data_IF_196388818439
#
_entry.id   IF_196388818439
#
_cell.length_a   1.000
_cell.length_b   1.000
_cell.length_c   1.000
_cell.angle_alpha   90.00
_cell.angle_beta   90.00
_cell.angle_gamma   90.00
#
_symmetry.space_group_name_H-M   'P 1'
#
loop_
_entity.id
_entity.type
_entity.pdbx_description
1 polymer ?
#
# COMPACT_ATOMS: atom_id res chain seq x y z
N UNK A 1 -25.10 2.22 -18.64
CA UNK A 1 -24.35 1.51 -19.74
C UNK A 1 -23.15 1.47 -19.13
N UNK A 2 -22.41 -0.61 -18.97
CA UNK A 2 -21.04 0.01 -18.10
C UNK A 2 -19.82 0.80 -19.02
N UNK A 3 -20.18 0.97 -20.01
CA UNK A 3 -19.25 2.07 -20.81
C UNK A 3 -19.31 3.47 -19.93
N UNK A 4 -20.13 3.99 -19.41
CA UNK A 4 -20.47 5.10 -18.74
C UNK A 4 -19.63 5.15 -17.37
N UNK A 5 -19.56 3.78 -17.07
CA UNK A 5 -18.71 4.13 -15.48
C UNK A 5 -17.45 3.81 -15.90
N UNK A 6 -17.39 3.40 -16.52
CA UNK A 6 -15.89 3.37 -17.01
C UNK A 6 -15.37 4.75 -17.67
N UNK A 7 -15.85 5.37 -18.26
CA UNK A 7 -15.74 7.02 -19.16
C UNK A 7 -15.64 8.12 -17.49
N UNK A 8 -16.95 7.92 -16.79
CA UNK A 8 -16.97 8.80 -15.65
C UNK A 8 -15.55 8.20 -14.57
N UNK A 9 -15.38 7.14 -14.47
CA UNK A 9 -13.95 6.83 -13.69
C UNK A 9 -12.19 7.44 -14.27
N UNK A 10 -12.42 7.19 -15.59
CA UNK A 10 -11.01 7.95 -16.51
C UNK A 10 -11.51 10.07 -16.51
N UNK A 11 -12.46 10.15 -16.09
CA UNK A 11 -12.56 11.98 -16.31
C UNK A 11 -12.19 12.12 -14.45
N UNK A 12 -12.21 11.33 -13.64
CA UNK A 12 -12.11 11.54 -12.41
C UNK A 12 -10.46 11.53 -11.80
N UNK A 13 -9.70 10.83 -12.91
CA UNK A 13 -8.62 10.65 -13.09
C UNK A 13 -7.85 11.91 -13.35
N UNK A 14 -8.21 12.41 -14.78
CA UNK A 14 -7.62 13.53 -15.06
C UNK A 14 -8.49 15.06 -14.43
N UNK A 15 -9.48 15.06 -13.61
CA UNK A 15 -9.34 16.03 -12.69
C UNK A 15 -9.14 16.27 -11.49
N UNK A 16 -8.22 15.18 -11.11
CA UNK A 16 -7.26 14.88 -9.50
C UNK A 16 -5.96 15.49 -10.09
N UNK A 17 -5.32 14.64 -11.29
CA UNK A 17 -3.93 15.50 -11.68
C UNK A 17 -4.32 16.95 -12.11
N UNK A 18 -5.03 17.67 -12.36
CA UNK A 18 -5.31 19.09 -12.52
C UNK A 18 -5.25 20.28 -11.14
N UNK A 19 -6.23 19.83 -10.20
CA UNK A 19 -6.38 20.39 -9.22
C UNK A 19 -5.11 20.62 -8.10
N UNK A 20 -4.11 19.79 -7.74
CA UNK A 20 -2.66 19.71 -7.19
C UNK A 20 -1.66 21.12 -7.82
N UNK A 21 -2.51 21.44 -8.73
CA UNK A 21 -0.95 22.66 -9.33
C UNK A 21 -1.35 24.16 -9.72
N UNK A 22 -2.06 24.67 -8.17
CA UNK A 22 -1.90 26.22 -7.97
C UNK A 22 -2.42 26.20 -6.35
N UNK A 23 -2.11 26.44 -5.55
CA UNK A 23 -2.23 27.01 -4.08
C UNK A 23 -1.06 28.02 -3.69
N UNK A 24 -0.27 28.91 -4.73
CA UNK A 24 0.68 29.87 -3.56
C UNK A 24 -0.10 30.24 -2.46
N UNK A 25 0.19 30.48 -1.15
CA UNK A 25 0.21 31.27 0.25
C UNK A 25 0.49 30.49 1.42
N UNK A 26 1.53 30.86 2.31
CA UNK A 26 1.82 30.54 3.27
C UNK A 26 2.96 29.71 3.52
N UNK A 27 4.52 30.98 3.80
CA UNK A 27 5.95 29.86 4.02
C UNK A 27 6.11 29.45 5.38
N UNK A 28 5.24 28.56 6.04
CA UNK A 28 5.40 28.35 7.57
C UNK A 28 5.05 27.46 7.82
N UNK A 29 3.90 26.01 6.94
CA UNK A 29 3.60 25.16 8.02
C UNK A 29 4.02 23.69 7.73
N UNK A 30 4.13 24.17 6.18
CA UNK A 30 4.44 22.59 5.47
C UNK A 30 5.34 22.00 5.58
N UNK A 31 7.14 22.81 6.08
CA UNK A 31 7.94 21.83 6.22
C UNK A 31 7.96 20.72 7.32
N UNK A 32 7.21 21.06 8.64
CA UNK A 32 7.00 20.39 9.66
C UNK A 32 7.16 19.16 9.49
N UNK A 33 5.82 19.01 8.65
CA UNK A 33 5.34 17.11 8.34
C UNK A 33 6.30 16.66 7.66
N UNK A 34 7.26 16.98 6.59
CA UNK A 34 8.16 16.52 6.13
C UNK A 34 9.18 16.13 6.49
N UNK A 35 9.93 16.96 7.58
CA UNK A 35 11.10 16.54 8.27
C UNK A 35 10.36 15.48 9.77
N UNK A 36 9.20 15.66 10.01
CA UNK A 36 9.11 14.65 11.19
C UNK A 36 8.71 13.38 10.56
N UNK A 37 8.48 13.01 9.06
CA UNK A 37 8.07 11.79 8.61
C UNK A 37 9.11 11.23 7.85
N UNK A 38 10.31 11.86 7.77
CA UNK A 38 11.68 11.70 7.46
C UNK A 38 11.98 11.04 8.41
N UNK A 39 12.21 11.29 9.85
CA UNK A 39 12.45 11.01 10.49
C UNK A 39 11.69 9.77 11.44
N UNK A 40 10.68 9.83 11.30
CA UNK A 40 9.73 8.32 11.07
C UNK A 40 9.59 7.25 10.50
N UNK A 41 10.16 7.45 9.15
CA UNK A 41 11.21 6.13 8.26
C UNK A 41 12.38 5.51 8.48
N UNK A 42 13.31 6.75 9.40
CA UNK A 42 14.68 5.74 10.17
C UNK A 42 14.90 5.03 10.86
N UNK A 43 15.80 4.47 10.83
CA UNK A 43 16.23 3.25 12.07
C UNK A 43 16.53 3.84 13.50
N UNK A 44 15.90 3.77 14.39
CA UNK A 44 16.29 4.75 15.88
C UNK A 44 17.57 3.94 16.49
N UNK A 45 18.53 3.39 15.66
CA UNK A 45 19.73 2.95 15.76
C UNK A 45 20.75 3.26 15.31
N UNK A 46 20.80 3.46 13.72
CA UNK A 46 21.56 3.48 12.74
C UNK A 46 21.39 4.82 12.46
N UNK A 47 19.92 5.58 12.69
CA UNK A 47 19.71 6.60 11.89
C UNK A 47 19.59 6.40 10.07
N UNK A 48 20.22 5.39 9.26
CA UNK A 48 19.62 5.17 8.38
C UNK A 48 18.22 4.32 7.84
N UNK A 49 17.42 5.19 6.75
CA UNK A 49 16.18 5.25 6.09
C UNK A 49 16.80 3.88 5.73
N UNK A 50 15.07 2.95 5.38
CA UNK A 50 15.19 1.75 5.09
C UNK A 50 13.69 0.88 5.96
N UNK A 51 13.59 0.07 5.50
CA UNK A 51 12.41 -0.85 5.95
C UNK A 51 12.60 -1.13 7.28
N UNK A 52 12.14 -1.09 7.98
CA UNK A 52 12.07 -1.37 9.69
C UNK A 52 11.48 -3.23 9.48
N UNK A 53 12.35 -3.78 10.61
CA UNK A 53 11.38 -5.17 11.94
C UNK A 53 11.11 -4.80 13.00
N UNK A 54 9.62 -5.18 13.38
CA UNK A 54 9.00 -4.79 14.54
C UNK A 54 9.32 -6.21 15.18
N UNK A 55 9.74 -6.14 16.57
CA UNK A 55 10.07 -7.10 17.66
C UNK A 55 9.00 -7.81 17.85
N UNK A 56 8.49 -9.20 18.04
CA UNK A 56 7.31 -9.53 18.71
C UNK A 56 7.13 -9.24 20.58
N UNK A 57 6.06 -9.34 20.83
CA UNK A 57 6.00 -8.61 22.53
C UNK A 57 6.43 -7.81 22.92
N UNK A 58 6.76 -6.67 22.13
CA UNK A 58 7.12 -5.34 22.12
C UNK A 58 6.74 -4.27 21.72
N UNK A 59 6.02 -4.86 20.20
CA UNK A 59 6.18 -3.97 19.20
C UNK A 59 7.58 -3.15 18.85
N UNK A 60 8.64 -2.72 19.23
CA UNK A 60 9.71 -2.04 18.62
C UNK A 60 10.01 -2.52 17.52
N UNK A 61 10.45 -1.27 16.69
CA UNK A 61 10.97 -1.50 14.91
C UNK A 61 12.52 -0.69 15.49
N UNK A 62 13.31 -1.53 14.24
CA UNK A 62 14.62 -0.85 14.15
C UNK A 62 15.15 -1.63 12.11
N UNK A 63 16.28 -1.23 11.76
CA UNK A 63 16.37 -2.33 11.03
C UNK A 63 16.65 -3.86 10.88
N UNK A 64 17.00 -4.12 10.00
CA UNK A 64 16.97 -5.99 9.80
C UNK A 64 18.81 -5.97 10.23
N UNK A 65 19.51 -5.11 9.66
CA UNK A 65 20.82 -5.08 10.24
C UNK A 65 21.38 -4.90 11.71
N UNK A 66 20.78 -3.71 12.59
CA UNK A 66 20.91 -3.23 13.68
C UNK A 66 20.11 -4.52 14.47
N UNK A 67 19.07 -5.64 13.99
CA UNK A 67 18.53 -6.69 14.40
C UNK A 67 19.52 -7.61 14.66
N UNK A 68 19.92 -7.79 13.69
CA UNK A 68 20.95 -9.48 12.96
C UNK A 68 22.57 -8.52 14.54
N UNK A 69 22.52 -7.75 14.15
CA UNK A 69 23.87 -6.90 15.08
C UNK A 69 23.67 -7.41 16.39
N UNK A 70 22.63 -6.56 16.77
CA UNK A 70 22.10 -6.72 18.12
C UNK A 70 21.61 -7.93 19.12
N UNK A 71 20.86 -9.14 18.45
CA UNK A 71 20.53 -9.87 18.45
C UNK A 71 21.82 -11.26 18.79
N UNK A 72 22.84 -11.22 17.68
CA UNK A 72 24.51 -11.58 18.13
C UNK A 72 25.26 -11.56 19.59
N UNK A 73 24.77 -10.16 19.67
CA UNK A 73 25.34 -10.15 21.66
C UNK A 73 24.78 -9.70 22.50
N UNK A 74 23.21 -9.74 22.49
CA UNK A 74 21.97 -9.79 23.67
C UNK A 74 20.57 -10.38 22.97
N UNK A 75 20.09 -11.52 23.37
CA UNK A 75 18.75 -11.66 23.39
C UNK A 75 17.98 -10.68 24.48
N UNK A 76 17.80 -9.75 23.82
CA UNK A 76 16.86 -8.03 24.52
C UNK A 76 16.67 -8.13 23.37
N UNK A 77 15.10 -7.14 23.16
CA UNK A 77 15.23 -5.56 22.79
C UNK A 77 16.08 -4.49 23.53
N UNK A 78 17.03 -3.73 22.45
CA UNK A 78 17.35 -2.60 22.96
C UNK A 78 17.22 -1.56 23.29
N UNK A 79 15.96 -1.30 22.69
CA UNK A 79 15.05 -0.32 23.37
C UNK A 79 14.61 -0.47 24.91
N UNK A 80 13.46 -1.89 25.01
CA UNK A 80 13.07 -1.86 26.38
C UNK A 80 13.06 -2.99 27.05
N UNK A 81 14.85 -3.97 26.62
CA UNK A 81 15.40 -5.02 27.43
C UNK A 81 14.21 -6.29 27.57
N UNK A 82 13.22 -6.13 27.05
CA UNK A 82 12.35 -7.30 27.02
C UNK A 82 13.39 -8.49 26.14
N UNK A 83 13.14 -9.87 26.94
CA UNK A 83 13.78 -10.89 25.94
C UNK A 83 13.36 -11.52 24.53
N UNK A 84 14.29 -11.61 24.10
CA UNK A 84 14.44 -12.46 22.71
C UNK A 84 14.89 -13.74 22.71
N UNK A 85 14.90 -14.45 23.55
CA UNK A 85 15.44 -16.00 23.48
C UNK A 85 14.97 -17.23 22.74
N UNK A 86 13.49 -16.66 21.68
CA UNK A 86 12.90 -17.63 21.45
C UNK A 86 12.83 -16.81 20.02
N UNK A 87 12.95 -15.76 19.43
CA UNK A 87 12.79 -14.92 18.59
C UNK A 87 13.21 -15.39 17.15
N UNK A 88 13.09 -15.99 15.86
CA UNK A 88 13.38 -16.18 14.62
C UNK A 88 13.51 -15.35 13.93
N UNK A 89 14.05 -15.51 12.67
CA UNK A 89 13.75 -14.29 11.91
C UNK A 89 12.10 -13.97 11.20
N UNK A 90 11.53 -15.66 11.23
CA UNK A 90 10.36 -16.11 10.56
C UNK A 90 9.16 -15.12 11.71
N UNK A 91 9.85 -14.89 12.95
CA UNK A 91 9.04 -14.16 13.87
C UNK A 91 9.07 -12.69 14.10
N UNK A 92 9.90 -11.93 12.88
CA UNK A 92 9.81 -10.45 12.83
C UNK A 92 8.63 -10.03 11.56
N UNK A 93 8.32 -8.78 11.89
CA UNK A 93 7.04 -8.43 11.15
C UNK A 93 7.95 -6.97 10.28
N UNK A 94 7.76 -7.41 8.82
CA UNK A 94 8.16 -6.21 8.16
C UNK A 94 7.03 -4.98 8.51
N UNK A 95 7.70 -3.76 8.75
CA UNK A 95 6.89 -2.48 8.94
C UNK A 95 7.00 -1.64 8.17
N UNK A 96 5.64 -1.64 7.32
CA UNK A 96 5.00 -0.90 6.06
C UNK A 96 5.23 0.19 6.25
N UNK A 97 5.98 1.54 5.88
CA UNK A 97 5.78 2.94 5.75
C UNK A 97 4.27 3.19 4.92
N UNK A 98 4.05 4.26 6.00
CA UNK A 98 2.94 5.32 5.44
C UNK A 98 3.03 5.03 3.61
N UNK A 99 4.27 5.56 2.86
CA UNK A 99 4.04 6.02 1.40
C UNK A 99 4.16 4.59 0.64
N UNK A 100 3.86 3.00 1.53
CA UNK A 100 3.96 1.79 0.43
C UNK A 100 2.26 1.60 1.04
N UNK A 101 1.62 2.24 1.40
CA UNK A 101 0.59 1.91 1.38
C UNK A 101 -0.74 2.44 0.50
N UNK A 102 -0.99 1.51 -0.42
CA UNK A 102 -1.96 2.03 -1.18
C UNK A 102 -3.46 2.32 -0.82
N UNK A 103 -3.70 3.85 -1.34
CA UNK A 103 -5.03 3.98 -0.60
C UNK A 103 -6.22 3.74 -1.16
N UNK A 104 -7.33 3.48 -0.26
CA UNK A 104 -8.66 2.81 -0.87
C UNK A 104 -9.19 3.07 -1.94
N UNK A 105 -9.46 4.14 -2.59
CA UNK A 105 -9.79 5.02 -3.54
C UNK A 105 -9.15 4.24 -4.81
N UNK A 106 -7.78 4.29 -4.83
CA UNK A 106 -6.70 3.85 -5.82
C UNK A 106 -7.04 1.73 -6.01
N UNK A 107 -7.36 1.36 -5.15
CA UNK A 107 -7.45 -0.34 -4.99
C UNK A 107 -9.07 -0.04 -5.23
N UNK A 108 -10.00 0.90 -5.06
CA UNK A 108 -11.51 0.07 -5.78
C UNK A 108 -11.57 0.13 -7.45
N UNK A 109 -10.74 1.63 -7.29
CA UNK A 109 -10.64 1.35 -9.32
C UNK A 109 -10.00 0.60 -9.93
N UNK A 110 -8.74 0.00 -9.57
CA UNK A 110 -8.21 -1.01 -10.25
C UNK A 110 -8.60 -2.48 -9.79
N UNK A 111 -9.86 -2.52 -9.00
CA UNK A 111 -10.74 -3.63 -8.63
C UNK A 111 -11.80 -3.61 -10.02
N UNK A 112 -12.34 -2.04 -9.95
CA UNK A 112 -13.73 -2.68 -11.07
C UNK A 112 -13.24 -2.28 -12.58
N UNK A 113 -11.66 -1.83 -12.79
CA UNK A 113 -11.35 -1.93 -13.82
C UNK A 113 -10.85 -3.54 -14.65
N UNK A 114 -10.19 -4.25 -13.44
CA UNK A 114 -10.08 -5.64 -13.73
C UNK A 114 -11.54 -6.17 -13.54
N UNK A 115 -12.41 -6.02 -12.78
CA UNK A 115 -13.92 -6.98 -13.05
C UNK A 115 -14.55 -6.43 -14.53
N UNK A 116 -14.52 -4.95 -15.20
CA UNK A 116 -14.72 -4.42 -16.31
C UNK A 116 -14.43 -5.42 -17.52
N UNK A 117 -13.16 -5.57 -17.59
CA UNK A 117 -12.21 -6.59 -18.38
C UNK A 117 -12.44 -7.99 -18.50
N UNK A 118 -12.33 -8.57 -17.27
CA UNK A 118 -13.57 -10.07 -17.40
C UNK A 118 -15.01 -9.76 -17.53
N UNK A 119 -15.05 -9.22 -17.29
CA UNK A 119 -17.21 -8.95 -18.00
C UNK A 119 -16.85 -9.34 -19.75
N UNK A 120 -16.07 -8.14 -20.10
CA UNK A 120 -15.35 -7.90 -21.53
C UNK A 120 -15.30 -9.52 -22.18
N UNK A 121 -14.21 -10.02 -21.25
CA UNK A 121 -13.89 -10.61 -21.78
C UNK A 121 -14.26 -12.60 -21.92
N UNK A 122 -15.86 -12.48 -20.84
CA UNK A 122 -16.70 -13.27 -20.90
C UNK A 122 -17.46 -13.75 -22.61
N UNK A 123 -17.91 -14.98 -22.98
CA UNK A 123 -18.10 -15.45 -24.37
C UNK A 123 -19.56 -14.65 -24.04
N UNK A 124 -20.16 -14.14 -25.22
CA UNK A 124 -21.14 -13.50 -25.39
C UNK A 124 -22.17 -14.87 -25.32
N UNK A 125 -22.90 -15.16 -24.73
CA UNK A 125 -24.32 -16.06 -25.05
C UNK A 125 -25.10 -15.88 -25.71
N UNK A 126 -24.44 -16.67 -27.23
CA UNK A 126 -25.52 -16.89 -28.29
C UNK A 126 -26.55 -17.45 -28.19
N UNK A 127 -27.85 -17.02 -27.72
CA UNK A 127 -29.38 -18.06 -27.89
C UNK A 127 -28.71 -19.11 -28.87
N UNK A 128 -28.76 -20.33 -28.95
CA UNK A 128 -28.85 -20.98 -30.11
C UNK A 128 -30.28 -21.40 -30.02
N UNK A 129 -31.22 -19.96 -30.74
CA UNK A 129 -32.39 -20.32 -30.94
C UNK A 129 -32.27 -19.16 -32.16
N UNK A 130 -31.46 -21.03 -33.09
CA UNK A 130 -32.29 -20.83 -34.46
C UNK A 130 -34.24 -21.40 -34.35
N UNK A 131 -34.49 -20.37 -33.73
CA UNK A 131 -36.03 -20.49 -34.15
C UNK A 131 -36.28 -20.87 -35.86
N UNK A 132 -36.71 -22.60 -36.19
CA UNK A 132 -37.02 -22.52 -37.16
C UNK A 132 -37.91 -22.16 -38.10
N UNK A 133 -38.20 -21.40 -38.25
CA UNK A 133 -39.45 -20.77 -39.49
C UNK A 133 -40.06 -21.97 -40.32
N UNK A 134 -40.64 -23.31 -39.35
CA UNK A 134 -41.27 -24.34 -40.62
C UNK A 134 -42.65 -23.42 -40.83
N UNK A 135 -42.61 -23.95 -42.58
CA UNK A 135 -43.38 -23.09 -43.36
C UNK A 135 -44.24 -23.77 -43.53
N UNK A 136 -45.49 -23.92 -43.13
CA UNK A 136 -46.78 -24.17 -43.69
C UNK A 136 -48.26 -23.99 -42.83
#
# INVERSE_FOLDING_TARGET
SMRRLHSDLVEQENSSHFTKKQKMLGHGALQTKTIDQERDDECGICLDPGTKMVLPGCCHAMCINCYRDWNRKSESCPFCRGGLRRVRSEDLWVLTSASEVIDPETVTMEELSRFYLYIQSLPKDTPEALFWVYPE
#
